data_IF_281132504174
#
_entry.id   IF_281132504174
#
_cell.length_a   1.000
_cell.length_b   1.000
_cell.length_c   1.000
_cell.angle_alpha   90.00
_cell.angle_beta   90.00
_cell.angle_gamma   90.00
#
_symmetry.space_group_name_H-M   'P 1'
#
loop_
_entity.id
_entity.type
_entity.pdbx_description
1 polymer ?
#
# COMPACT_ATOMS: atom_id res chain seq x y z
N UNK A 1 16.48 74.99 -18.90
CA UNK A 1 15.53 73.57 -18.86
C UNK A 1 15.67 72.17 -18.63
N UNK A 2 16.30 71.93 -17.51
CA UNK A 2 16.81 70.70 -16.64
C UNK A 2 15.52 69.83 -17.24
N UNK A 3 16.08 68.88 -18.07
CA UNK A 3 15.13 67.47 -18.14
C UNK A 3 15.78 66.54 -16.89
N UNK A 4 14.81 66.01 -16.15
CA UNK A 4 14.62 64.93 -15.37
C UNK A 4 14.67 63.78 -15.85
N UNK A 5 16.07 62.79 -15.69
CA UNK A 5 15.60 61.16 -15.97
C UNK A 5 14.94 60.50 -14.52
N UNK A 6 13.33 60.10 -14.62
CA UNK A 6 13.19 59.31 -13.64
C UNK A 6 13.56 57.70 -14.12
N UNK A 7 14.86 57.26 -13.28
CA UNK A 7 14.61 55.97 -12.96
C UNK A 7 13.53 54.95 -11.86
N UNK A 8 12.96 54.36 -12.18
CA UNK A 8 11.91 53.86 -11.39
C UNK A 8 12.69 52.44 -11.45
N UNK A 9 13.12 52.12 -9.87
CA UNK A 9 13.78 51.23 -9.50
C UNK A 9 12.32 50.30 -8.79
N UNK A 10 12.38 49.36 -9.53
CA UNK A 10 11.21 48.44 -8.68
C UNK A 10 12.04 47.54 -7.36
N UNK A 11 11.73 47.27 -6.27
CA UNK A 11 12.06 47.42 -5.22
C UNK A 11 10.96 45.65 -5.22
N UNK A 12 11.96 44.56 -5.43
CA UNK A 12 11.14 43.36 -4.81
C UNK A 12 11.59 42.93 -3.55
N UNK A 13 10.73 43.24 -2.97
CA UNK A 13 10.98 42.63 -1.68
C UNK A 13 10.92 40.71 -1.38
N UNK A 14 12.57 40.64 -1.32
CA UNK A 14 12.50 39.07 -1.56
C UNK A 14 12.21 38.57 0.12
N UNK A 15 11.44 38.33 0.71
CA UNK A 15 10.87 37.98 2.06
C UNK A 15 11.67 36.31 2.08
N UNK A 16 12.99 36.52 2.37
CA UNK A 16 13.48 35.40 3.10
C UNK A 16 13.21 35.19 4.40
N UNK A 17 12.06 34.19 4.50
CA UNK A 17 12.26 33.13 5.49
C UNK A 17 13.22 32.43 5.70
N UNK A 18 13.99 32.69 6.31
CA UNK A 18 15.30 31.97 7.48
C UNK A 18 14.86 31.28 8.76
N UNK A 19 14.32 30.61 8.37
CA UNK A 19 14.06 29.37 9.77
C UNK A 19 15.16 28.41 10.04
N UNK A 20 15.95 29.35 10.66
CA UNK A 20 17.47 28.29 11.36
C UNK A 20 16.59 28.01 12.99
N UNK A 21 16.44 26.69 13.12
CA UNK A 21 16.18 26.20 15.05
C UNK A 21 15.54 24.81 14.42
N UNK A 22 16.30 24.13 14.50
CA UNK A 22 16.28 22.59 14.91
C UNK A 22 15.07 22.80 16.45
N UNK A 23 13.66 22.85 16.43
CA UNK A 23 13.07 22.56 17.25
C UNK A 23 12.28 20.76 17.48
N UNK A 24 12.44 19.91 18.49
CA UNK A 24 11.87 18.34 18.15
C UNK A 24 10.34 18.68 18.39
N UNK A 25 10.43 18.00 16.80
CA UNK A 25 8.71 17.47 16.82
C UNK A 25 8.16 16.51 18.23
N UNK A 26 8.64 16.56 19.64
CA UNK A 26 7.70 15.64 20.18
C UNK A 26 7.32 16.58 21.43
N UNK A 27 6.07 16.93 21.26
CA UNK A 27 5.20 17.65 22.19
C UNK A 27 3.92 17.62 21.43
N UNK A 28 2.95 17.09 21.14
CA UNK A 28 1.88 16.50 20.75
C UNK A 28 1.35 14.85 20.95
N UNK A 29 1.52 14.61 21.98
CA UNK A 29 1.30 13.53 22.25
C UNK A 29 0.95 13.99 23.75
N UNK A 30 -0.08 13.86 24.27
CA UNK A 30 -0.55 13.25 26.18
C UNK A 30 -1.69 14.16 26.19
N UNK A 31 -3.09 14.24 26.21
CA UNK A 31 -3.93 14.13 27.00
C UNK A 31 -5.26 14.10 26.23
N UNK A 32 -6.02 12.85 25.93
CA UNK A 32 -7.67 12.00 26.34
C UNK A 32 -6.91 11.04 26.89
N UNK A 33 -7.57 10.88 28.09
CA UNK A 33 -8.17 9.66 28.28
C UNK A 33 -9.88 9.92 28.66
N UNK A 34 -10.48 8.94 27.64
CA UNK A 34 -11.97 9.07 27.42
C UNK A 34 -12.48 8.25 25.96
N UNK A 35 -12.76 7.20 26.17
CA UNK A 35 -13.47 6.44 25.49
C UNK A 35 -13.00 5.70 24.31
N UNK A 36 -12.84 4.49 24.23
CA UNK A 36 -12.66 4.13 23.03
C UNK A 36 -13.87 4.03 21.88
N UNK A 37 -13.26 4.79 21.15
CA UNK A 37 -13.81 4.94 20.15
C UNK A 37 -13.00 5.45 18.59
N UNK A 38 -11.91 5.02 18.63
CA UNK A 38 -11.10 4.73 17.50
C UNK A 38 -11.31 3.05 16.55
N UNK A 39 -12.38 3.39 15.83
CA UNK A 39 -12.06 2.25 14.78
C UNK A 39 -11.03 1.89 14.00
N UNK A 40 -10.01 1.82 15.34
CA UNK A 40 -8.82 1.07 14.33
C UNK A 40 -9.20 -0.33 14.72
N UNK A 41 -8.59 -1.68 13.73
CA UNK A 41 -8.97 -2.74 13.70
C UNK A 41 -8.21 -3.36 15.11
N UNK A 42 -9.38 -4.11 15.92
CA UNK A 42 -9.09 -4.26 17.01
C UNK A 42 -7.68 -4.99 16.99
N UNK A 43 -6.63 -4.29 17.44
CA UNK A 43 -5.69 -4.80 17.63
C UNK A 43 -5.65 -6.33 18.08
N UNK A 44 -5.10 -7.44 16.90
CA UNK A 44 -5.68 -8.79 16.97
C UNK A 44 -5.36 -9.13 18.11
N UNK A 45 -6.06 -10.17 19.15
CA UNK A 45 -6.10 -10.99 19.96
C UNK A 45 -4.55 -11.92 20.47
N UNK A 46 -3.57 -11.47 19.81
CA UNK A 46 -2.89 -12.40 20.26
C UNK A 46 -2.93 -13.19 19.19
N UNK A 47 -4.04 -13.44 18.21
CA UNK A 47 -4.28 -14.53 17.32
C UNK A 47 -3.53 -14.75 16.33
N UNK A 48 -3.40 -16.06 15.56
CA UNK A 48 -2.86 -16.30 14.19
C UNK A 48 -4.18 -16.78 13.50
N UNK A 49 -3.99 -16.44 12.19
CA UNK A 49 -3.97 -15.76 11.64
C UNK A 49 -4.10 -13.61 12.47
N UNK A 50 -3.84 -12.98 11.79
CA UNK A 50 -4.61 -11.70 11.99
C UNK A 50 -5.95 -11.21 11.07
N UNK A 51 -6.74 -11.00 11.17
CA UNK A 51 -8.16 -10.69 10.92
C UNK A 51 -8.52 -9.17 10.63
N UNK A 52 -9.13 -8.61 9.63
CA UNK A 52 -9.44 -7.74 9.28
C UNK A 52 -11.53 -8.39 8.84
N UNK A 53 -12.14 -7.90 9.69
CA UNK A 53 -13.40 -7.94 9.94
C UNK A 53 -14.44 -7.02 8.73
N UNK A 54 -15.13 -7.00 8.19
CA UNK A 54 -15.48 -5.78 7.72
C UNK A 54 -16.27 -5.49 9.00
N UNK A 55 -16.28 -3.92 8.65
CA UNK A 55 -17.11 -2.72 9.69
C UNK A 55 -18.55 -2.85 9.76
N UNK A 56 -19.00 -3.01 10.86
CA UNK A 56 -20.60 -2.76 10.61
C UNK A 56 -21.11 -1.89 10.24
N UNK A 57 -22.52 -1.93 9.40
CA UNK A 57 -22.73 -0.76 8.34
C UNK A 57 -22.79 0.69 9.29
N UNK A 58 -23.06 0.90 10.24
CA UNK A 58 -23.77 2.50 11.14
C UNK A 58 -21.62 2.66 11.29
N UNK A 59 -20.84 1.66 11.54
CA UNK A 59 -19.92 2.06 11.17
C UNK A 59 -18.77 2.87 10.28
N UNK A 60 -18.96 1.99 9.34
CA UNK A 60 -18.60 2.12 8.07
C UNK A 60 -18.97 3.24 7.59
N UNK A 61 -20.68 3.75 7.75
CA UNK A 61 -21.00 4.99 7.21
C UNK A 61 -20.41 6.21 8.14
N UNK A 62 -20.52 6.18 9.26
CA UNK A 62 -19.79 7.36 10.15
C UNK A 62 -18.08 7.82 9.53
N UNK A 63 -17.39 6.31 9.21
CA UNK A 63 -16.11 6.29 8.74
C UNK A 63 -16.18 7.25 7.52
N UNK A 64 -17.47 6.69 6.44
CA UNK A 64 -16.89 7.77 5.26
C UNK A 64 -17.44 9.06 5.35
N UNK A 65 -18.55 9.68 6.10
CA UNK A 65 -18.61 10.79 6.86
C UNK A 65 -17.14 11.61 7.09
N UNK A 66 -16.75 11.00 7.70
CA UNK A 66 -15.09 11.90 8.86
C UNK A 66 -14.25 11.78 7.53
N UNK A 67 -14.25 10.67 6.02
CA UNK A 67 -13.34 10.55 5.83
C UNK A 67 -13.78 12.05 4.15
N UNK A 68 -15.31 12.38 3.90
CA UNK A 68 -15.58 13.19 3.18
C UNK A 68 -15.18 14.42 3.52
N UNK A 69 -15.71 14.37 4.74
CA UNK A 69 -15.37 15.92 5.44
C UNK A 69 -13.79 15.99 5.34
N UNK A 70 -13.19 15.06 5.51
CA UNK A 70 -11.39 15.53 5.93
C UNK A 70 -10.76 15.54 4.49
N UNK A 71 -11.87 15.15 3.08
CA UNK A 71 -11.25 15.29 2.31
C UNK A 71 -12.52 15.60 1.25
N UNK A 72 -13.11 16.91 0.95
CA UNK A 72 -14.40 17.43 0.24
C UNK A 72 -14.07 16.96 -0.81
N UNK A 73 -13.19 17.52 -1.76
CA UNK A 73 -12.64 17.31 -3.28
C UNK A 73 -12.29 15.99 -3.41
N UNK A 74 -11.68 15.02 -2.84
CA UNK A 74 -11.82 13.47 -3.17
C UNK A 74 -13.06 12.81 -3.37
N UNK A 75 -12.84 12.51 -5.37
CA UNK A 75 -14.17 11.44 -5.19
C UNK A 75 -14.24 9.78 -4.83
N UNK A 76 -13.17 9.46 -3.96
CA UNK A 76 -13.22 8.04 -4.12
C UNK A 76 -14.25 7.63 -2.38
N UNK A 77 -13.97 6.72 -2.06
CA UNK A 77 -15.36 6.56 -0.87
C UNK A 77 -14.03 5.54 0.61
N UNK A 78 -14.64 4.59 1.23
CA UNK A 78 -14.27 3.91 1.99
C UNK A 78 -14.44 2.46 1.37
N UNK A 79 -13.97 1.55 1.61
CA UNK A 79 -14.43 0.02 1.39
C UNK A 79 -14.92 -0.48 2.76
N UNK A 80 -15.71 -1.93 2.70
CA UNK A 80 -15.93 -2.16 4.08
C UNK A 80 -15.55 -2.37 4.91
N UNK A 81 -14.14 -2.67 4.86
CA UNK A 81 -12.58 -2.58 5.87
C UNK A 81 -12.57 -1.24 6.57
N UNK A 82 -12.84 -0.07 6.03
CA UNK A 82 -12.18 1.22 6.21
C UNK A 82 -11.58 1.80 5.18
N UNK A 83 -10.49 0.86 4.50
CA UNK A 83 -9.49 1.60 3.65
C UNK A 83 -10.05 2.66 2.23
N UNK A 84 -9.85 3.08 2.28
CA UNK A 84 -9.57 4.29 0.83
C UNK A 84 -10.15 3.19 -0.27
N UNK A 85 -11.29 3.16 -0.93
CA UNK A 85 -11.58 2.16 -2.34
C UNK A 85 -11.46 3.34 -3.46
N UNK A 86 -11.14 3.30 -4.75
CA UNK A 86 -11.30 4.21 -5.93
C UNK A 86 -12.55 4.05 -6.38
N UNK A 87 -13.21 5.04 -6.34
CA UNK A 87 -14.73 4.57 -7.28
C UNK A 87 -14.33 5.33 -9.09
N UNK A 88 -14.28 4.42 -9.73
CA UNK A 88 -14.17 5.32 -11.14
C UNK A 88 -15.21 6.48 -11.42
N UNK A 89 -15.07 7.31 -11.35
CA UNK A 89 -15.85 7.96 -11.78
C UNK A 89 -15.11 9.07 -12.60
N UNK A 90 -16.21 9.30 -13.69
CA UNK A 90 -15.28 10.67 -14.90
C UNK A 90 -15.59 11.61 -14.17
N UNK A 91 -14.41 12.32 -14.26
CA UNK A 91 -13.66 13.78 -13.90
C UNK A 91 -13.10 14.59 -14.83
N UNK A 92 -13.19 16.15 -15.06
CA UNK A 92 -13.04 16.30 -15.57
C UNK A 92 -11.71 17.37 -14.77
N UNK A 93 -9.77 16.89 -15.56
CA UNK A 93 -9.18 16.97 -14.94
C UNK A 93 -8.37 18.46 -15.59
N UNK A 94 -7.59 19.10 -14.86
CA UNK A 94 -7.13 20.61 -15.18
C UNK A 94 -5.96 20.26 -16.40
N UNK A 95 -6.52 21.48 -17.68
CA UNK A 95 -5.25 21.56 -18.50
C UNK A 95 -3.51 21.72 -18.28
N UNK A 96 -3.94 21.88 -17.03
CA UNK A 96 -1.91 21.71 -16.28
C UNK A 96 -1.39 20.73 -16.41
N UNK A 97 -0.05 20.78 -17.32
CA UNK A 97 0.74 20.05 -17.36
C UNK A 97 1.90 19.90 -16.25
N UNK A 98 2.31 19.02 -15.76
CA UNK A 98 3.24 18.59 -14.25
C UNK A 98 4.02 18.02 -14.33
N UNK A 99 5.17 18.67 -14.26
CA UNK A 99 6.22 17.99 -14.99
C UNK A 99 7.45 17.48 -13.63
N UNK A 100 7.11 18.49 -12.66
CA UNK A 100 8.07 17.83 -11.31
C UNK A 100 7.55 16.29 -10.72
N UNK A 101 8.42 15.76 -10.85
CA UNK A 101 7.96 14.24 -10.60
C UNK A 101 8.43 13.95 -8.60
N UNK A 102 9.47 14.89 -8.41
CA UNK A 102 9.79 15.00 -7.33
C UNK A 102 8.28 15.43 -6.29
N UNK A 103 7.90 16.63 -6.61
CA UNK A 103 6.47 17.57 -6.24
C UNK A 103 5.67 16.40 -6.17
N UNK A 104 5.30 15.54 -7.18
CA UNK A 104 4.28 14.37 -7.31
C UNK A 104 4.31 13.49 -6.05
N UNK A 105 5.42 13.08 -6.27
CA UNK A 105 5.85 12.01 -4.82
C UNK A 105 5.55 12.80 -3.69
N UNK A 106 5.80 13.43 -3.36
CA UNK A 106 5.92 14.50 -2.00
C UNK A 106 4.59 14.63 -1.86
N UNK A 107 3.66 15.36 -2.88
CA UNK A 107 2.16 14.94 -2.58
C UNK A 107 1.37 14.01 -2.49
N UNK A 108 1.61 13.03 -3.25
CA UNK A 108 1.36 11.53 -2.47
C UNK A 108 1.25 11.70 -1.44
N UNK A 109 2.56 10.93 -1.25
CA UNK A 109 3.14 10.61 0.35
C UNK A 109 2.60 11.52 1.56
N UNK A 110 2.20 12.90 0.94
CA UNK A 110 1.51 13.91 1.98
C UNK A 110 0.11 13.94 2.27
N UNK A 111 -0.73 13.15 1.04
CA UNK A 111 -2.05 12.51 1.23
C UNK A 111 -2.10 11.28 2.01
N UNK A 112 -1.40 10.21 1.56
CA UNK A 112 -1.90 9.06 2.23
C UNK A 112 -1.57 9.00 4.14
N UNK A 113 -0.11 10.42 4.09
CA UNK A 113 0.11 10.49 5.59
C UNK A 113 -1.07 11.26 6.33
N UNK A 114 -1.53 12.27 6.00
CA UNK A 114 -2.68 12.99 5.99
C UNK A 114 -4.33 11.69 6.34
N UNK A 115 -4.57 10.87 5.79
CA UNK A 115 -4.90 9.93 5.62
C UNK A 115 -4.76 8.52 6.44
N UNK A 116 -3.51 8.67 7.30
CA UNK A 116 -2.79 7.38 7.72
C UNK A 116 -4.15 6.59 8.52
N UNK A 117 -5.29 7.18 8.73
CA UNK A 117 -5.91 6.06 9.43
C UNK A 117 -6.83 5.61 8.85
N UNK A 118 -7.04 5.80 7.42
CA UNK A 118 -7.60 4.74 6.21
C UNK A 118 -6.32 4.33 5.08
N UNK A 119 -5.14 4.57 5.17
CA UNK A 119 -4.27 4.41 4.83
C UNK A 119 -3.83 2.95 5.12
N UNK A 120 -3.37 3.10 6.64
CA UNK A 120 -2.58 2.33 7.41
C UNK A 120 -0.96 3.23 7.65
N UNK A 121 -0.66 3.92 6.60
CA UNK A 121 0.22 4.77 6.24
C UNK A 121 0.93 5.91 7.63
N UNK A 122 1.49 5.19 8.53
CA UNK A 122 2.28 6.50 10.03
C UNK A 122 3.11 6.89 9.28
N UNK A 123 4.17 6.38 8.77
CA UNK A 123 5.35 6.94 8.19
C UNK A 123 6.05 6.73 6.79
N UNK A 124 6.26 7.85 6.28
CA UNK A 124 6.75 7.82 4.85
C UNK A 124 7.94 8.10 4.61
N UNK A 125 9.09 7.59 5.44
CA UNK A 125 10.14 7.65 5.06
C UNK A 125 10.24 5.92 4.15
N UNK A 126 9.57 4.76 5.42
CA UNK A 126 9.39 3.74 4.55
C UNK A 126 9.04 3.08 3.67
N UNK A 127 8.07 4.06 2.82
CA UNK A 127 7.56 4.38 1.58
C UNK A 127 8.37 3.75 -0.01
N UNK A 128 8.87 2.80 -0.19
CA UNK A 128 10.13 2.95 -1.06
C UNK A 128 8.79 3.47 -2.84
N UNK A 129 9.09 3.93 -3.32
CA UNK A 129 8.63 4.22 -4.99
C UNK A 129 9.14 2.74 -5.70
N UNK A 130 8.09 2.53 -5.97
CA UNK A 130 8.09 1.00 -7.42
C UNK A 130 8.11 1.97 -8.40
N UNK A 131 7.22 2.96 -8.63
CA UNK A 131 6.95 3.58 -10.42
C UNK A 131 6.70 4.71 -9.90
N UNK A 132 7.28 6.06 -10.92
CA UNK A 132 6.44 7.06 -10.92
C UNK A 132 6.49 7.51 -12.26
N UNK A 133 4.71 8.06 -13.10
CA UNK A 133 4.89 8.31 -14.24
C UNK A 133 4.31 9.52 -14.85
N UNK A 134 4.44 10.06 -15.47
CA UNK A 134 3.56 11.20 -15.97
C UNK A 134 2.61 10.60 -16.85
N UNK A 135 1.42 10.70 -17.04
CA UNK A 135 0.68 10.50 -18.38
C UNK A 135 -0.31 11.14 -18.77
N UNK A 136 -1.39 10.98 -20.12
CA UNK A 136 -2.08 12.04 -20.26
C UNK A 136 -0.91 13.49 -20.95
N UNK A 137 0.51 12.99 -21.34
CA UNK A 137 1.15 14.20 -21.70
C UNK A 137 1.06 14.91 -20.15
N UNK A 138 1.43 14.37 -19.61
CA UNK A 138 1.59 15.38 -17.86
C UNK A 138 0.56 15.50 -17.05
N UNK A 139 -0.73 15.93 -18.09
CA UNK A 139 -1.67 16.47 -16.87
C UNK A 139 -2.12 15.58 -15.67
N UNK A 140 -1.93 14.45 -15.98
CA UNK A 140 -1.86 13.11 -14.59
C UNK A 140 -0.63 12.54 -14.34
N UNK A 141 -0.48 11.87 -12.98
CA UNK A 141 0.49 11.45 -12.76
C UNK A 141 0.65 10.30 -11.66
N UNK A 142 0.63 8.72 -11.79
CA UNK A 142 1.14 7.76 -11.49
C UNK A 142 2.05 7.58 -10.61
N UNK A 143 1.33 7.70 -8.94
CA UNK A 143 2.59 7.54 -8.05
C UNK A 143 2.76 5.49 -7.55
N UNK A 144 3.25 4.71 -7.88
CA UNK A 144 3.13 3.59 -7.10
C UNK A 144 4.23 2.90 -6.41
N UNK A 145 3.82 3.25 -5.20
CA UNK A 145 4.50 2.31 -3.73
C UNK A 145 4.57 0.68 -3.97
N UNK A 146 5.90 0.25 -3.15
CA UNK A 146 6.36 -0.83 -3.22
C UNK A 146 5.48 -1.66 -2.21
N UNK A 147 5.08 -2.84 -2.20
CA UNK A 147 4.82 -3.73 -0.51
C UNK A 147 5.04 -2.51 0.43
N UNK A 148 4.61 -3.07 1.53
CA UNK A 148 4.51 -2.71 2.78
C UNK A 148 5.69 -3.60 3.20
N UNK A 149 6.62 -2.97 4.10
CA UNK A 149 7.53 -3.46 5.29
C UNK A 149 7.49 -3.75 6.29
N UNK A 150 6.73 -4.54 7.50
CA UNK A 150 6.03 -5.11 8.58
C UNK A 150 7.24 -6.26 9.35
N UNK A 151 8.11 -5.73 10.08
CA UNK A 151 8.79 -6.54 11.05
C UNK A 151 10.02 -7.06 10.19
N UNK A 152 10.39 -6.20 9.07
CA UNK A 152 11.55 -6.47 8.39
C UNK A 152 10.56 -7.82 7.57
N UNK A 153 9.38 -8.28 7.57
CA UNK A 153 8.76 -8.92 6.27
C UNK A 153 7.99 -8.31 5.81
N UNK A 154 8.44 -8.42 4.17
CA UNK A 154 7.44 -8.29 2.91
C UNK A 154 5.88 -8.32 3.06
N UNK A 155 5.07 -7.45 3.03
CA UNK A 155 3.42 -8.15 3.07
C UNK A 155 3.16 -7.72 1.62
N UNK A 156 2.98 -9.15 0.86
CA UNK A 156 2.81 -9.20 0.37
C UNK A 156 1.25 -8.83 -0.39
N UNK A 157 0.90 -8.02 -1.92
CA UNK A 157 -0.20 -7.03 -2.04
C UNK A 157 -0.81 -6.81 -1.33
N UNK A 158 0.13 -5.14 -0.88
CA UNK A 158 0.10 -4.41 -0.49
C UNK A 158 0.64 -2.60 -0.85
N UNK A 159 1.00 -3.03 -2.21
CA UNK A 159 1.15 -1.71 -3.06
C UNK A 159 0.09 -0.65 -2.69
N UNK A 160 0.47 0.31 -2.78
CA UNK A 160 -0.20 1.73 -2.80
C UNK A 160 -0.18 2.25 -4.41
N UNK A 161 -1.43 2.47 -4.99
CA UNK A 161 -1.43 3.65 -5.93
C UNK A 161 -2.07 4.69 -5.95
N UNK A 162 -1.18 5.45 -6.15
CA UNK A 162 -1.99 7.63 -5.79
C UNK A 162 -1.84 7.73 -7.39
N UNK A 163 -2.87 8.44 -8.11
CA UNK A 163 -3.34 9.43 -9.01
C UNK A 163 -3.52 11.14 -8.87
N UNK A 164 -2.84 11.92 -9.59
CA UNK A 164 -2.86 13.03 -9.01
C UNK A 164 -2.80 13.58 -10.38
N UNK A 165 -3.17 15.25 -10.25
CA UNK A 165 -3.44 16.06 -11.47
C UNK A 165 -3.50 17.35 -10.64
N UNK A 166 -3.52 18.39 -11.63
CA UNK A 166 -3.19 19.96 -10.61
C UNK A 166 -3.69 20.31 -9.16
N UNK A 167 -5.27 19.86 -9.08
CA UNK A 167 -5.62 20.07 -8.19
C UNK A 167 -5.64 19.19 -6.95
N UNK A 168 -4.33 17.97 -6.86
CA UNK A 168 -4.14 16.58 -6.24
C UNK A 168 -4.46 15.46 -6.01
N UNK A 169 -4.58 14.95 -5.31
CA UNK A 169 -5.26 13.44 -5.63
C UNK A 169 -5.85 13.31 -5.65
N UNK A 170 -6.58 12.81 -6.72
CA UNK A 170 -7.84 12.60 -7.42
C UNK A 170 -8.35 10.93 -7.28
N UNK A 171 -7.45 9.84 -7.23
CA UNK A 171 -7.61 8.58 -6.94
C UNK A 171 -6.23 8.27 -5.90
N UNK A 172 -6.64 7.21 -5.33
CA UNK A 172 -5.52 6.15 -4.65
C UNK A 172 -6.29 5.28 -3.99
N UNK A 173 -5.66 3.65 -4.23
CA UNK A 173 -5.85 2.11 -3.37
C UNK A 173 -5.05 1.42 -3.10
N UNK A 174 -5.58 0.44 -2.04
CA UNK A 174 -4.41 0.25 -1.91
C UNK A 174 -4.06 0.40 -0.47
N UNK A 175 -3.82 -0.25 0.85
CA UNK A 175 -3.17 0.49 2.04
C UNK A 175 -2.35 -0.76 2.45
N UNK A 176 -1.96 -0.47 3.79
CA UNK A 176 -1.20 -0.92 4.51
C UNK A 176 -1.90 -1.25 6.07
N UNK A 177 -1.18 -1.95 6.76
CA UNK A 177 -1.83 -2.92 7.63
C UNK A 177 -0.98 -2.55 9.12
N UNK A 178 -1.50 -1.91 9.92
CA UNK A 178 -0.99 -1.03 11.03
C UNK A 178 -0.73 -2.12 12.33
N UNK A 179 -1.18 -3.31 11.74
CA UNK A 179 -0.73 -4.57 13.05
C UNK A 179 -1.15 -5.60 12.08
N UNK A 180 0.11 -6.64 12.31
CA UNK A 180 0.27 -8.28 11.88
C UNK A 180 0.95 -9.01 13.14
N UNK A 181 0.01 -9.35 13.60
CA UNK A 181 1.01 -10.54 14.47
C UNK A 181 1.94 -11.63 13.40
N UNK A 182 2.93 -11.19 14.35
CA UNK A 182 3.79 -12.74 13.81
C UNK A 182 4.03 -13.47 14.65
N UNK A 183 3.47 -14.90 14.49
CA UNK A 183 3.63 -15.75 15.28
C UNK A 183 4.98 -16.83 15.09
N UNK A 184 5.69 -17.06 16.05
CA UNK A 184 6.36 -17.65 16.57
C UNK A 184 6.48 -19.42 15.13
N UNK A 185 7.52 -19.52 14.69
CA UNK A 185 7.49 -20.64 13.36
C UNK A 185 7.75 -22.01 13.77
N UNK A 186 6.50 -22.66 13.49
CA UNK A 186 6.49 -23.84 13.74
C UNK A 186 6.94 -24.83 12.60
N UNK A 187 7.28 -24.27 11.10
CA UNK A 187 6.98 -25.45 10.05
C UNK A 187 8.62 -24.56 9.50
N UNK A 188 9.58 -25.63 9.72
CA UNK A 188 10.94 -24.90 8.78
C UNK A 188 10.58 -24.31 7.46
N UNK A 189 12.07 -23.93 6.88
CA UNK A 189 12.11 -23.69 5.83
C UNK A 189 12.16 -25.16 4.94
N UNK A 190 12.86 -26.36 5.23
CA UNK A 190 13.13 -27.40 5.12
C UNK A 190 11.83 -28.23 4.57
N UNK A 191 11.12 -28.31 5.89
CA UNK A 191 9.76 -28.65 5.87
C UNK A 191 8.44 -28.33 5.08
N UNK A 192 8.92 -27.11 5.03
CA UNK A 192 8.02 -26.47 3.85
C UNK A 192 8.15 -26.94 2.34
N UNK A 193 9.58 -26.45 2.15
CA UNK A 193 10.29 -26.69 0.73
C UNK A 193 9.20 -28.64 0.39
N UNK A 194 9.59 -29.47 1.32
CA UNK A 194 9.41 -30.94 1.79
C UNK A 194 7.94 -31.20 1.23
N UNK A 195 7.19 -30.23 2.13
CA UNK A 195 5.28 -30.76 2.08
C UNK A 195 5.40 -30.24 0.66
N UNK A 196 5.62 -29.64 -0.01
CA UNK A 196 5.47 -29.02 -1.72
C UNK A 196 5.69 -30.10 -3.07
N UNK A 197 6.63 -30.83 -2.69
CA UNK A 197 7.59 -32.37 -3.49
C UNK A 197 5.87 -33.13 -3.73
N UNK A 198 5.90 -32.94 -5.21
CA UNK A 198 4.52 -33.93 -6.06
C UNK A 198 3.05 -32.90 -5.85
N UNK A 199 3.21 -31.58 -5.13
CA UNK A 199 2.44 -30.71 -5.24
C UNK A 199 1.77 -30.41 -6.87
N UNK A 200 0.62 -30.61 -7.06
CA UNK A 200 0.65 -29.62 -8.74
C UNK A 200 0.08 -28.46 -9.04
N UNK A 201 0.64 -27.58 -9.54
CA UNK A 201 0.51 -26.24 -10.18
C UNK A 201 -0.30 -26.54 -11.11
N UNK A 202 -1.72 -26.04 -11.33
CA UNK A 202 -2.29 -25.86 -12.28
C UNK A 202 -2.26 -24.85 -13.10
N UNK A 203 -1.75 -24.46 -14.38
CA UNK A 203 -2.03 -23.32 -15.45
C UNK A 203 -2.88 -23.05 -16.73
N UNK A 204 -2.88 -21.77 -17.11
CA UNK A 204 -3.79 -21.63 -18.22
C UNK A 204 -2.21 -21.71 -19.24
N UNK A 205 -2.74 -22.36 -20.59
CA UNK A 205 -1.55 -21.68 -21.67
C UNK A 205 -2.56 -20.83 -22.48
N UNK A 206 -2.17 -19.64 -22.19
CA UNK A 206 -2.99 -18.58 -23.15
C UNK A 206 -4.03 -18.46 -23.71
N UNK A 207 -4.35 -17.50 -25.23
CA UNK A 207 -5.68 -17.72 -25.17
C UNK A 207 -5.62 -18.68 -26.55
N UNK A 208 -5.42 -20.13 -26.52
CA UNK A 208 -5.64 -21.21 -27.28
C UNK A 208 -5.77 -22.72 -26.68
N UNK A 209 -6.21 -22.42 -25.08
CA UNK A 209 -6.78 -23.51 -24.55
C UNK A 209 -6.08 -24.88 -24.11
N UNK A 210 -5.16 -24.64 -23.92
CA UNK A 210 -4.92 -25.86 -23.21
C UNK A 210 -4.62 -25.08 -21.45
N UNK A 211 -4.64 -26.10 -20.42
CA UNK A 211 -4.28 -26.23 -19.29
C UNK A 211 -3.44 -27.45 -19.46
N UNK A 212 -2.75 -26.56 -18.19
CA UNK A 212 -1.34 -27.89 -18.13
C UNK A 212 -1.05 -27.82 -16.93
N UNK A 213 -0.74 -29.13 -16.31
CA UNK A 213 -0.09 -29.53 -14.52
C UNK A 213 1.33 -29.60 -14.57
N UNK A 214 2.03 -28.74 -14.03
CA UNK A 214 3.08 -28.82 -13.07
C UNK A 214 3.02 -29.18 -12.05
N UNK A 215 3.96 -30.75 -11.74
CA UNK A 215 4.50 -31.45 -10.84
C UNK A 215 5.88 -31.22 -9.81
N UNK A 216 6.04 -30.51 -8.66
CA UNK A 216 6.93 -30.04 -8.12
C UNK A 216 7.62 -30.74 -7.82
N UNK A 217 9.06 -30.81 -7.81
CA UNK A 217 10.05 -32.10 -7.75
C UNK A 217 10.99 -31.33 -6.70
N UNK A 218 12.01 -31.98 -6.64
CA UNK A 218 12.97 -31.56 -5.52
C UNK A 218 14.01 -30.53 -5.89
N UNK A 219 14.21 -30.64 -7.21
CA UNK A 219 15.29 -29.88 -7.92
C UNK A 219 14.27 -28.22 -8.12
N UNK A 220 13.53 -28.20 -7.59
CA UNK A 220 13.30 -26.81 -7.67
C UNK A 220 12.91 -26.05 -6.57
N UNK A 221 13.34 -26.96 -5.67
CA UNK A 221 13.78 -26.33 -3.92
C UNK A 221 15.56 -25.75 -3.84
N UNK A 222 16.11 -25.22 -4.89
CA UNK A 222 17.38 -25.20 -4.61
C UNK A 222 17.34 -23.44 -3.75
N UNK A 223 16.25 -23.15 -4.37
CA UNK A 223 16.33 -21.38 -3.75
C UNK A 223 15.72 -21.44 -2.38
N UNK A 224 16.91 -20.32 -1.81
CA UNK A 224 15.90 -20.55 -0.19
C UNK A 224 14.87 -19.76 -0.52
N UNK A 225 13.78 -20.18 0.80
CA UNK A 225 12.24 -20.27 0.64
C UNK A 225 12.74 -18.07 1.40
N UNK A 226 11.69 -17.75 0.91
CA UNK A 226 11.35 -16.21 1.56
C UNK A 226 9.96 -15.88 2.17
N UNK A 227 10.58 -15.26 3.84
CA UNK A 227 9.41 -15.14 4.79
C UNK A 227 8.43 -14.12 4.09
N UNK A 228 7.57 -14.03 4.40
CA UNK A 228 6.43 -13.06 4.03
C UNK A 228 5.51 -12.83 4.66
N UNK A 229 4.58 -11.98 4.94
CA UNK A 229 3.42 -11.74 5.11
C UNK A 229 2.29 -11.78 3.64
N UNK A 230 0.99 -13.07 3.76
CA UNK A 230 0.43 -12.96 2.52
C UNK A 230 -0.77 -12.20 3.09
N UNK A 231 -1.24 -11.44 2.21
CA UNK A 231 -2.70 -11.19 2.55
C UNK A 231 -3.48 -11.52 1.51
N UNK A 232 -4.67 -12.78 2.40
CA UNK A 232 -5.73 -13.31 1.33
C UNK A 232 -6.97 -12.71 1.93
N UNK A 233 -7.44 -12.62 0.81
CA UNK A 233 -9.70 -12.68 0.80
C UNK A 233 -9.89 -14.03 1.37
N UNK A 234 -10.61 -13.93 2.48
CA UNK A 234 -11.35 -15.07 3.25
C UNK A 234 -12.40 -14.72 2.91
N UNK A 235 -13.65 -15.54 2.17
CA UNK A 235 -14.68 -14.77 2.52
C UNK A 235 -15.04 -13.38 2.35
N UNK A 236 -15.31 -12.60 3.92
CA UNK A 236 -15.59 -11.18 3.53
C UNK A 236 -14.54 -11.05 4.32
N UNK A 237 -13.77 -11.89 4.94
CA UNK A 237 -12.53 -11.32 5.72
C UNK A 237 -11.01 -11.20 5.21
N UNK A 238 -10.15 -9.96 5.61
CA UNK A 238 -8.89 -9.93 4.99
C UNK A 238 -7.98 -10.98 6.18
N UNK A 239 -7.24 -12.22 5.63
CA UNK A 239 -6.29 -12.71 6.91
C UNK A 239 -4.98 -11.97 6.47
N UNK A 240 -4.25 -12.32 7.17
CA UNK A 240 -2.96 -12.16 6.95
C UNK A 240 -2.38 -13.27 7.62
N UNK A 241 -1.49 -13.87 7.00
CA UNK A 241 -0.87 -15.24 6.96
C UNK A 241 0.77 -15.10 6.95
N UNK A 242 1.73 -15.28 7.70
CA UNK A 242 2.65 -15.66 7.91
C UNK A 242 3.02 -16.78 7.32
N UNK A 243 4.27 -17.10 5.84
CA UNK A 243 4.08 -18.01 4.56
C UNK A 243 5.75 -17.63 4.28
N UNK A 244 6.30 -19.29 3.75
CA UNK A 244 7.22 -19.19 3.03
C UNK A 244 6.67 -18.95 2.24
N UNK A 245 7.47 -18.02 1.23
CA UNK A 245 7.21 -18.23 -0.40
C UNK A 245 8.07 -18.96 -1.11
N UNK A 246 7.90 -19.81 -1.35
CA UNK A 246 8.84 -20.76 -2.84
C UNK A 246 8.57 -20.66 -3.42
N UNK A 247 10.25 -20.61 -4.57
CA UNK A 247 10.60 -20.53 -5.99
C UNK A 247 10.71 -21.71 -6.49
N UNK A 248 9.06 -22.09 -7.59
CA UNK A 248 9.36 -23.25 -8.11
C UNK A 248 9.76 -22.81 -9.47
N UNK A 249 11.15 -22.25 -9.76
CA UNK A 249 11.64 -21.54 -10.61
C UNK A 249 11.74 -22.46 -11.99
N UNK A 250 11.38 -23.94 -12.42
CA UNK A 250 11.21 -24.34 -13.44
C UNK A 250 9.92 -24.29 -14.00
N UNK A 251 8.61 -23.55 -13.22
CA UNK A 251 7.51 -23.64 -14.13
C UNK A 251 7.24 -22.17 -13.66
N UNK A 252 8.36 -21.48 -13.14
CA UNK A 252 7.97 -19.95 -12.97
C UNK A 252 7.21 -19.94 -11.92
N UNK A 253 7.00 -20.18 -10.93
CA UNK A 253 5.70 -19.96 -9.87
C UNK A 253 6.90 -19.51 -8.76
N UNK A 254 5.62 -19.07 -7.48
CA UNK A 254 6.06 -19.28 -6.26
C UNK A 254 4.37 -20.05 -5.21
N UNK A 255 5.37 -21.11 -4.76
CA UNK A 255 4.35 -21.68 -4.17
C UNK A 255 4.21 -21.00 -2.36
N UNK A 256 3.44 -20.87 -1.72
CA UNK A 256 3.02 -19.99 -0.16
C UNK A 256 2.52 -21.24 0.68
N UNK A 257 3.67 -21.57 1.60
CA UNK A 257 3.09 -22.54 2.74
C UNK A 257 3.09 -21.70 4.23
N UNK A 258 2.02 -21.95 5.22
CA UNK A 258 1.96 -21.04 5.89
C UNK A 258 2.77 -21.73 7.38
N UNK A 259 3.69 -20.93 7.89
CA UNK A 259 4.41 -21.08 8.47
C UNK A 259 4.43 -21.64 10.00
N UNK A 260 2.90 -21.85 10.06
CA UNK A 260 2.59 -22.27 11.42
C UNK A 260 1.60 -23.79 11.31
N UNK A 261 0.93 -23.78 10.16
CA UNK A 261 0.37 -25.15 9.73
C UNK A 261 0.81 -25.65 8.91
N UNK A 262 1.61 -25.38 7.88
CA UNK A 262 2.29 -25.51 6.79
C UNK A 262 1.28 -26.03 5.68
N UNK A 263 -0.34 -25.82 5.52
CA UNK A 263 -0.90 -25.68 4.70
C UNK A 263 -0.40 -25.20 3.24
N UNK A 264 -0.64 -25.31 1.83
CA UNK A 264 -0.44 -24.50 0.54
C UNK A 264 -1.74 -23.63 0.83
N UNK A 265 -0.53 -22.07 1.36
CA UNK A 265 -2.03 -20.83 0.76
C UNK A 265 -2.32 -20.57 -0.82
N UNK A 266 -1.54 -21.10 -0.81
CA UNK A 266 -2.11 -20.59 -2.85
C UNK A 266 -0.41 -20.75 -3.55
N UNK A 267 -1.11 -20.21 -4.96
CA UNK A 267 0.37 -20.07 -5.61
C UNK A 267 0.41 -18.17 -7.02
N UNK A 268 1.58 -18.22 -7.17
CA UNK A 268 1.44 -17.40 -8.06
C UNK A 268 2.47 -17.49 -8.95
N UNK A 269 2.48 -16.97 -10.07
CA UNK A 269 3.11 -17.16 -11.51
C UNK A 269 4.15 -15.74 -11.61
N UNK A 270 5.43 -16.39 -11.76
CA UNK A 270 6.71 -15.12 -11.67
C UNK A 270 6.64 -13.92 -12.88
N UNK A 271 5.85 -14.59 -14.04
CA UNK A 271 5.48 -13.61 -14.88
C UNK A 271 4.66 -12.87 -15.03
N UNK A 272 3.62 -12.30 -14.31
CA UNK A 272 1.92 -12.20 -14.53
C UNK A 272 2.45 -10.47 -13.97
N UNK A 273 3.18 -10.19 -13.89
CA UNK A 273 3.47 -8.81 -13.13
C UNK A 273 2.79 -7.45 -14.50
#
# INVERSE_FOLDING_TARGET
MKRAFFIIAAAISLQLISCTGGEKFTDLLVNNSGSDKSGNPTSGNGAYPTIISPLPGAQLENLKAEFKEMNPNFPGTLNKYGFIEDEVKSMEHPDTILTDENLMIQRAKAFLLKNSKFTGVTDTTAMSIFNSLPFIRGKLWMVIFNNQIYNGLEVKRSVIHVYLDANGVFRASGNWYNYIFIPDEQISEEDAKNSIIGFEIEYQLGWGGGSGIYVVNERDMINPAVKIVLVQFSGEKIELKVAWQISVRSAGWYVFVDTVTGEVLGTEQLWAD
#
